data_IF_792226294660
#
_entry.id   IF_792226294660
#
_cell.length_a   1.000
_cell.length_b   1.000
_cell.length_c   1.000
_cell.angle_alpha   90.00
_cell.angle_beta   90.00
_cell.angle_gamma   90.00
#
_symmetry.space_group_name_H-M   'P 1'
#
loop_
_entity.id
_entity.type
_entity.pdbx_description
1 polymer ?
#
# COMPACT_ATOMS: atom_id res chain seq x y z
N UNK A 1 11.51 -4.85 7.59
CA UNK A 1 9.68 -4.36 7.55
C UNK A 1 9.02 -5.31 6.19
N UNK A 2 7.77 -5.93 6.60
CA UNK A 2 6.33 -6.04 5.27
C UNK A 2 5.84 -4.77 4.83
N UNK A 3 5.70 -4.62 3.55
CA UNK A 3 4.73 -3.80 4.14
C UNK A 3 3.05 -4.16 4.53
N UNK A 4 2.37 -5.13 4.66
CA UNK A 4 1.19 -5.14 5.71
C UNK A 4 2.03 -4.64 7.05
N UNK A 5 2.99 -4.90 7.50
CA UNK A 5 3.43 -4.38 9.04
C UNK A 5 3.29 -2.78 9.27
N UNK A 6 4.16 -2.31 7.85
CA UNK A 6 4.13 -0.94 8.08
C UNK A 6 3.12 0.00 7.64
N UNK A 7 2.12 -0.66 6.94
CA UNK A 7 0.93 -0.07 6.57
C UNK A 7 -0.11 0.09 7.85
N UNK A 8 -0.20 -1.08 8.56
CA UNK A 8 -0.38 -1.29 9.84
C UNK A 8 -0.25 -0.14 11.43
N UNK A 9 1.69 -0.05 11.16
CA UNK A 9 1.82 1.18 12.40
C UNK A 9 1.29 2.55 11.90
N UNK A 10 1.19 3.19 10.64
CA UNK A 10 0.85 4.11 9.70
C UNK A 10 -0.87 4.27 9.75
N UNK A 11 -1.98 3.18 9.62
CA UNK A 11 -3.15 3.16 9.53
C UNK A 11 -3.65 2.17 10.80
N UNK A 12 -3.62 2.49 11.88
CA UNK A 12 -3.74 1.69 12.81
C UNK A 12 -5.45 1.72 13.01
N UNK A 13 -6.18 2.14 12.20
CA UNK A 13 -8.04 2.01 12.48
C UNK A 13 -8.45 1.04 11.52
N UNK A 14 -7.52 0.75 10.25
CA UNK A 14 -7.68 0.15 9.40
C UNK A 14 -7.43 -1.63 10.05
N UNK A 15 -8.22 -2.56 10.21
CA UNK A 15 -8.00 -4.13 9.78
C UNK A 15 -6.68 -4.14 9.22
N UNK A 16 -5.64 -4.99 9.92
CA UNK A 16 -4.84 -5.34 9.09
C UNK A 16 -4.83 -6.21 8.06
N UNK A 17 -5.78 -7.31 8.30
CA UNK A 17 -6.38 -8.21 7.20
C UNK A 17 -6.58 -8.07 6.30
N UNK A 18 -7.68 -6.37 5.97
CA UNK A 18 -7.75 -5.70 4.60
C UNK A 18 -6.38 -5.23 4.06
N UNK A 19 -5.08 -5.05 4.57
CA UNK A 19 -4.02 -3.81 4.46
C UNK A 19 -3.44 -5.03 3.48
N UNK A 20 -3.05 -4.08 2.08
CA UNK A 20 -2.21 -5.29 1.50
C UNK A 20 -0.88 -5.70 1.37
N UNK A 21 -0.40 -6.68 1.16
CA UNK A 21 0.76 -7.30 1.87
C UNK A 21 1.83 -7.57 1.17
N UNK A 22 1.71 -7.51 -0.07
CA UNK A 22 2.76 -6.84 -1.27
C UNK A 22 2.45 -6.08 -2.61
N UNK A 23 3.51 -5.75 -3.22
CA UNK A 23 3.53 -5.16 -4.60
C UNK A 23 4.22 -6.11 -5.56
N UNK A 24 3.59 -5.50 -6.52
CA UNK A 24 4.59 -5.65 -7.90
C UNK A 24 5.30 -4.85 -8.62
N UNK A 25 6.62 -5.23 -8.71
CA UNK A 25 7.23 -3.87 -8.63
C UNK A 25 7.63 -4.15 -10.02
N UNK A 26 7.91 -3.08 -10.91
CA UNK A 26 8.58 -3.19 -12.09
C UNK A 26 8.40 -1.21 -12.70
N UNK A 27 10.12 -1.08 -13.11
CA UNK A 27 10.34 0.22 -13.76
C UNK A 27 10.61 0.89 -12.88
N UNK A 28 10.88 1.18 -11.30
CA UNK A 28 10.42 2.49 -10.38
C UNK A 28 8.91 2.26 -10.46
N UNK A 29 7.93 1.36 -10.27
CA UNK A 29 6.61 1.08 -10.00
C UNK A 29 6.00 0.20 -9.25
N UNK A 30 5.27 0.40 -8.24
CA UNK A 30 4.54 -0.61 -7.74
C UNK A 30 3.00 -0.49 -8.15
N UNK A 31 3.04 -2.18 -8.46
CA UNK A 31 1.21 -2.15 -8.50
C UNK A 31 0.97 -2.60 -7.40
N UNK A 32 -0.18 -2.15 -6.37
CA UNK A 32 -0.57 -2.77 -5.00
C UNK A 32 -1.98 -3.02 -5.49
N UNK A 33 -2.87 -4.61 -4.96
CA UNK A 33 -3.93 -4.76 -5.22
C UNK A 33 -4.76 -3.98 -4.11
N UNK A 34 -5.80 -3.10 -4.32
CA UNK A 34 -6.50 -2.38 -2.75
C UNK A 34 -7.86 -3.08 -3.00
N UNK A 35 -8.18 -3.52 -1.80
CA UNK A 35 -9.81 -4.09 -1.71
C UNK A 35 -10.54 -2.49 -1.39
N UNK A 36 -11.52 -3.19 -2.32
CA UNK A 36 -12.85 -1.74 -2.45
C UNK A 36 -12.96 -1.31 -0.69
N UNK A 37 -12.94 -1.85 0.37
CA UNK A 37 -13.00 -1.57 1.59
C UNK A 37 -12.26 -0.11 2.44
N UNK A 38 -11.09 -0.08 1.28
CA UNK A 38 -10.08 0.88 1.64
C UNK A 38 -10.19 2.10 0.44
N UNK A 39 -10.78 1.84 -0.30
CA UNK A 39 -11.31 2.97 -1.34
C UNK A 39 -11.15 4.41 -0.94
N UNK A 40 -11.60 4.43 0.19
CA UNK A 40 -11.59 5.86 1.08
C UNK A 40 -9.93 6.10 1.46
N UNK A 41 -9.04 5.60 1.37
CA UNK A 41 -7.64 5.15 2.08
C UNK A 41 -6.48 5.09 0.96
N UNK A 42 -7.11 5.23 -0.30
CA UNK A 42 -6.40 4.64 -1.74
C UNK A 42 -5.27 5.48 -1.66
N UNK A 43 -5.37 7.32 -1.23
CA UNK A 43 -4.66 7.89 -1.46
C UNK A 43 -3.29 7.70 -0.40
N UNK A 44 -3.67 7.79 0.73
CA UNK A 44 -2.52 7.41 1.69
C UNK A 44 -2.26 6.43 1.62
N UNK A 45 -2.80 4.92 1.36
CA UNK A 45 -2.18 3.53 1.26
C UNK A 45 -0.98 3.50 0.04
N UNK A 46 -1.40 4.48 -1.38
CA UNK A 46 -0.41 5.02 -2.33
C UNK A 46 0.86 5.62 -1.75
N UNK A 47 0.38 6.41 -0.91
CA UNK A 47 1.95 7.32 -0.65
C UNK A 47 2.41 6.61 0.46
N UNK A 48 1.93 5.82 1.40
CA UNK A 48 2.99 4.49 2.09
C UNK A 48 3.57 3.89 1.64
N UNK A 49 2.54 3.22 0.58
CA UNK A 49 3.64 1.92 -0.37
C UNK A 49 4.86 2.75 -1.36
N UNK A 50 4.39 4.08 -1.84
CA UNK A 50 5.43 4.42 -2.91
C UNK A 50 7.06 4.99 -1.97
N UNK A 51 6.25 5.22 -0.73
CA UNK A 51 7.58 5.57 0.37
C UNK A 51 8.18 4.68 0.68
N UNK A 52 7.56 3.10 0.74
CA UNK A 52 8.05 1.63 2.10
C UNK A 52 8.65 1.26 0.48
N UNK A 53 8.51 1.02 -0.69
CA UNK A 53 9.29 0.56 -1.72
C UNK A 53 10.11 1.38 -2.76
N UNK A 54 10.54 2.75 -2.34
CA UNK A 54 11.23 3.73 -2.91
C UNK A 54 10.94 4.14 -4.50
N UNK A 55 10.12 4.24 -4.74
CA UNK A 55 9.27 3.74 -6.14
C UNK A 55 9.12 5.24 -6.58
N UNK A 56 8.99 5.84 -7.88
CA UNK A 56 8.67 7.19 -8.70
C UNK A 56 6.68 6.99 -8.21
N UNK A 57 6.28 5.57 -8.64
CA UNK A 57 4.80 5.80 -8.80
C UNK A 57 4.35 4.28 -7.82
N UNK A 58 2.84 4.51 -7.57
CA UNK A 58 1.94 3.42 -7.38
C UNK A 58 0.65 3.44 -7.96
N UNK A 59 0.57 2.46 -8.65
CA UNK A 59 -0.47 1.81 -9.09
C UNK A 59 -1.71 1.07 -8.56
N UNK A 60 -2.99 1.71 -8.05
CA UNK A 60 -3.66 0.93 -7.50
C UNK A 60 -4.94 0.28 -8.41
N UNK A 61 -5.29 -1.16 -8.03
CA UNK A 61 -5.92 -2.58 -9.13
C UNK A 61 -6.64 -2.65 -8.41
#
# INVERSE_FOLDING_TARGET
>A
MKLKDFLAENLPEISKDLLPSHAKLFGGVALLRLRPELEGYKHRIGELARMFYDVEAVYLV
#
